data_IF_711056793192
#
_entry.id   IF_711056793192
#
_cell.length_a   1.000
_cell.length_b   1.000
_cell.length_c   1.000
_cell.angle_alpha   90.00
_cell.angle_beta   90.00
_cell.angle_gamma   90.00
#
_symmetry.space_group_name_H-M   'P 1'
#
loop_
_entity.id
_entity.type
_entity.pdbx_description
1 polymer ?
#
# COMPACT_ATOMS: atom_id res chain seq x y z
N UNK A 1 4.17 -9.89 -5.49
CA UNK A 1 3.76 -8.51 -4.78
C UNK A 1 3.75 -7.52 -5.75
N UNK A 2 5.18 -6.67 -5.90
CA UNK A 2 4.72 -5.84 -6.46
C UNK A 2 4.08 -5.45 -7.79
N UNK A 3 4.22 -6.61 -8.43
CA UNK A 3 3.76 -6.77 -9.89
C UNK A 3 2.02 -6.67 -9.81
N UNK A 4 1.52 -7.37 -8.69
CA UNK A 4 0.34 -7.35 -8.03
C UNK A 4 -0.49 -6.00 -7.93
N UNK A 5 0.24 -5.12 -7.97
CA UNK A 5 -0.47 -3.48 -7.74
C UNK A 5 -0.73 -3.06 -9.73
N UNK A 6 -0.03 -3.67 -10.23
CA UNK A 6 0.08 -3.14 -11.93
C UNK A 6 -1.60 -3.71 -12.41
N UNK A 7 -1.96 -5.36 -11.58
CA UNK A 7 -3.15 -5.67 -12.02
C UNK A 7 -4.28 -5.06 -11.32
N UNK A 8 -4.09 -4.18 -10.36
CA UNK A 8 -5.42 -3.16 -9.65
C UNK A 8 -5.58 -1.78 -10.39
N UNK A 9 -4.18 -1.66 -10.84
CA UNK A 9 -4.21 -0.05 -11.31
C UNK A 9 -4.93 -0.15 -13.01
N UNK A 10 -4.24 -1.34 -13.52
CA UNK A 10 -4.81 -1.50 -14.89
C UNK A 10 -6.13 -1.79 -15.18
N UNK A 11 -6.71 -2.75 -13.60
CA UNK A 11 -8.58 -2.89 -14.00
C UNK A 11 -9.19 -1.65 -13.23
N UNK A 12 -8.35 -0.53 -12.43
CA UNK A 12 -9.42 0.67 -11.75
C UNK A 12 -9.29 1.89 -12.84
N UNK A 13 -7.58 1.66 -13.17
CA UNK A 13 -7.22 3.60 -13.61
C UNK A 13 -7.49 3.18 -15.08
N UNK A 14 -8.41 4.34 -15.84
CA UNK A 14 -8.36 4.41 -17.24
C UNK A 14 -7.98 5.63 -17.58
N UNK A 15 -7.65 6.92 -16.67
CA UNK A 15 -6.82 8.73 -17.15
C UNK A 15 -6.16 8.62 -16.04
N UNK A 16 -5.56 9.90 -16.70
CA UNK A 16 -4.64 10.37 -15.49
C UNK A 16 -5.32 10.59 -13.76
N UNK A 17 -4.09 10.29 -13.34
CA UNK A 17 -4.66 10.41 -11.83
C UNK A 17 -3.20 10.70 -11.04
N UNK A 18 -3.83 11.70 -9.92
CA UNK A 18 -2.44 11.64 -8.76
C UNK A 18 -2.55 10.55 -7.57
N UNK A 19 -1.45 9.97 -8.06
CA UNK A 19 -1.36 8.92 -7.00
C UNK A 19 -0.63 8.84 -5.82
N UNK A 20 -0.65 8.45 -4.49
CA UNK A 20 0.23 8.60 -3.77
C UNK A 20 0.29 7.11 -3.11
N UNK A 21 2.13 6.91 -3.31
CA UNK A 21 2.92 5.55 -2.55
C UNK A 21 2.93 6.13 -1.04
N UNK A 22 2.35 5.73 -0.12
CA UNK A 22 2.63 6.06 1.06
C UNK A 22 3.60 5.92 1.89
N UNK A 23 3.90 4.64 2.06
CA UNK A 23 5.13 4.01 2.44
C UNK A 23 6.13 3.46 1.48
N UNK A 24 6.74 4.45 0.54
CA UNK A 24 7.31 3.64 -1.11
C UNK A 24 8.62 3.20 -0.47
N UNK A 25 9.56 3.40 0.42
CA UNK A 25 10.90 2.96 0.06
C UNK A 25 11.20 1.71 0.06
N UNK A 26 11.49 0.72 -0.14
CA UNK A 26 12.97 1.37 -1.46
C UNK A 26 12.65 2.19 -2.71
N UNK A 27 11.07 2.00 -3.09
CA UNK A 27 10.69 2.49 -4.53
C UNK A 27 10.34 0.97 -5.36
N UNK A 28 10.51 0.25 -4.93
CA UNK A 28 10.30 -0.48 -5.86
C UNK A 28 9.06 -0.64 -6.42
N UNK A 29 7.49 -0.47 -5.43
CA UNK A 29 6.17 -0.31 -6.27
C UNK A 29 5.92 1.22 -7.11
N UNK A 30 6.28 1.71 -5.99
CA UNK A 30 6.35 3.22 -7.03
C UNK A 30 6.95 3.22 -8.30
N UNK A 31 8.20 2.91 -8.78
CA UNK A 31 8.46 2.78 -9.97
C UNK A 31 7.82 2.22 -10.56
N UNK A 32 7.23 0.63 -10.58
CA UNK A 32 6.36 0.41 -10.97
C UNK A 32 5.23 1.03 -11.19
N UNK A 33 4.53 1.28 -10.19
CA UNK A 33 3.17 1.98 -10.36
C UNK A 33 3.38 2.88 -11.79
N UNK A 34 4.29 3.78 -11.42
CA UNK A 34 4.40 4.92 -12.38
C UNK A 34 4.76 4.11 -14.17
N UNK A 35 5.71 2.74 -14.09
CA UNK A 35 5.57 2.65 -15.61
C UNK A 35 4.31 2.09 -16.03
N UNK A 36 2.95 2.03 -15.52
CA UNK A 36 1.99 1.32 -15.59
C UNK A 36 0.88 2.70 -16.05
N UNK A 37 1.01 3.90 -15.26
CA UNK A 37 0.32 4.94 -14.50
C UNK A 37 -0.05 5.44 -16.11
N UNK A 38 -1.30 6.16 -16.30
CA UNK A 38 -1.50 6.91 -17.67
C UNK A 38 -0.59 8.29 -17.60
N UNK A 39 -0.16 8.52 -19.25
CA UNK A 39 0.22 9.52 -19.24
C UNK A 39 -0.52 11.05 -18.66
N UNK A 40 0.04 11.96 -17.83
CA UNK A 40 -0.18 12.70 -17.53
C UNK A 40 -0.64 12.49 -15.79
N UNK A 41 -0.07 11.63 -15.48
CA UNK A 41 0.08 11.12 -14.09
C UNK A 41 0.53 11.73 -13.16
N UNK A 42 0.52 11.81 -12.09
CA UNK A 42 1.54 12.24 -10.90
C UNK A 42 1.72 11.00 -9.89
N UNK A 43 3.36 10.86 -9.47
CA UNK A 43 3.29 9.83 -8.06
C UNK A 43 4.05 10.84 -7.13
N UNK A 44 3.52 11.16 -6.28
CA UNK A 44 3.91 11.45 -5.16
C UNK A 44 4.13 9.72 -4.14
N UNK A 45 5.62 9.87 -4.26
CA UNK A 45 6.38 8.98 -3.27
C UNK A 45 6.81 9.01 -1.92
N UNK A 46 5.82 8.54 -0.74
CA UNK A 46 6.45 9.76 0.71
C UNK A 46 7.31 8.08 1.39
N UNK A 47 8.25 8.41 2.14
CA UNK A 47 8.22 7.72 3.25
C UNK A 47 8.90 8.27 4.54
N UNK A 48 8.59 8.27 5.61
CA UNK A 48 8.68 8.89 7.15
C UNK A 48 9.66 8.35 7.50
N UNK A 49 10.51 7.58 7.28
CA UNK A 49 12.32 7.48 7.63
C UNK A 49 12.90 8.29 6.68
N UNK A 50 13.39 9.40 7.24
CA UNK A 50 14.54 10.23 6.41
C UNK A 50 15.52 9.73 6.05
N UNK A 51 16.08 8.67 6.10
CA UNK A 51 17.57 7.44 5.78
C UNK A 51 16.93 6.76 4.56
N UNK A 52 15.86 6.16 5.05
CA UNK A 52 14.79 5.37 3.36
C UNK A 52 14.39 6.43 2.55
N UNK A 53 13.99 7.65 2.94
CA UNK A 53 13.22 8.26 2.23
C UNK A 53 14.44 9.20 0.87
N UNK A 54 16.06 8.93 1.75
CA UNK A 54 17.10 9.20 0.33
C UNK A 54 17.12 8.25 -0.58
N UNK A 55 17.15 7.34 0.12
CA UNK A 55 17.10 6.18 -0.89
C UNK A 55 16.06 5.85 -1.88
N UNK A 56 14.79 6.21 -1.37
CA UNK A 56 14.15 6.30 -2.09
C UNK A 56 13.94 7.30 -3.46
N UNK A 57 14.66 8.31 -3.23
CA UNK A 57 14.79 9.48 -3.85
C UNK A 57 16.42 9.30 -4.75
N UNK A 58 17.07 8.42 -4.64
CA UNK A 58 17.75 8.08 -5.57
C UNK A 58 17.79 6.43 -6.16
N UNK A 59 16.36 5.81 -6.44
CA UNK A 59 15.97 5.07 -7.16
C UNK A 59 15.21 5.85 -8.21
N UNK A 60 14.49 6.59 -7.46
CA UNK A 60 13.29 7.20 -8.30
C UNK A 60 14.30 8.20 -9.30
N UNK A 61 15.00 9.00 -9.11
CA UNK A 61 15.82 9.72 -10.24
C UNK A 61 16.74 8.57 -11.22
N UNK A 62 16.97 7.46 -10.73
CA UNK A 62 18.07 6.58 -11.49
C UNK A 62 16.93 6.17 -12.30
N UNK A 63 15.44 5.96 -11.76
CA UNK A 63 14.13 5.69 -12.87
C UNK A 63 14.06 6.44 -13.96
N UNK A 64 14.30 8.00 -13.75
CA UNK A 64 14.44 8.98 -14.94
C UNK A 64 12.81 9.54 -14.94
N UNK A 65 11.92 9.34 -14.60
CA UNK A 65 10.63 9.85 -14.74
C UNK A 65 10.24 10.88 -14.18
N UNK A 66 9.76 12.23 -14.95
CA UNK A 66 9.91 13.35 -14.21
C UNK A 66 8.87 13.55 -13.56
N UNK A 67 7.22 12.68 -13.77
CA UNK A 67 6.17 13.20 -12.88
C UNK A 67 6.36 12.77 -11.79
N UNK A 68 7.45 12.04 -10.73
CA UNK A 68 7.22 11.95 -9.93
C UNK A 68 7.49 13.04 -8.84
N UNK A 69 7.07 12.97 -7.47
CA UNK A 69 7.41 14.13 -6.36
C UNK A 69 8.04 12.75 -5.00
N UNK A 70 8.72 13.40 -4.64
CA UNK A 70 9.67 12.58 -2.99
C UNK A 70 9.34 13.25 -1.98
N UNK A 71 8.60 12.64 -0.82
CA UNK A 71 8.31 13.05 0.00
C UNK A 71 8.84 12.75 1.20
N UNK A 72 9.16 13.39 2.76
CA UNK A 72 9.38 12.84 3.93
C UNK A 72 8.88 13.29 4.88
N UNK A 73 7.30 12.56 5.25
CA UNK A 73 6.40 12.89 6.02
C UNK A 73 5.79 12.22 7.07
N UNK A 74 5.57 12.30 8.05
CA UNK A 74 4.29 11.19 8.58
C UNK A 74 3.07 11.17 8.03
N UNK A 75 2.40 10.31 8.02
CA UNK A 75 1.09 10.26 7.33
C UNK A 75 0.05 11.02 7.78
N UNK A 76 0.45 11.41 9.18
CA UNK A 76 -0.91 12.67 10.09
C UNK A 76 -0.44 13.95 9.03
N UNK A 77 0.67 14.17 8.23
CA UNK A 77 1.21 15.77 7.63
C UNK A 77 0.16 15.85 6.08
N UNK A 78 -0.49 14.11 6.09
CA UNK A 78 -1.07 14.67 4.76
C UNK A 78 -3.00 14.89 4.86
N UNK A 79 -2.98 14.94 6.50
CA UNK A 79 -4.75 15.00 6.72
C UNK A 79 -5.37 16.31 6.27
N UNK A 80 -4.25 17.43 6.33
CA UNK A 80 -4.87 18.94 5.77
C UNK A 80 -4.85 19.11 4.31
N UNK A 81 -4.45 17.77 3.04
CA UNK A 81 -4.88 17.92 2.25
C UNK A 81 -6.02 17.18 1.33
N UNK A 82 -7.26 17.65 1.81
CA UNK A 82 -8.48 16.52 1.94
C UNK A 82 -8.32 16.83 0.37
N UNK A 83 -8.82 15.48 -0.03
CA UNK A 83 -9.35 14.86 -1.34
C UNK A 83 -8.45 15.42 -2.37
N UNK A 84 -7.09 15.46 -1.95
CA UNK A 84 -6.22 15.28 -3.55
C UNK A 84 -5.56 14.54 -4.17
N UNK A 85 -5.52 13.23 -3.81
CA UNK A 85 -5.30 11.65 -3.98
C UNK A 85 -6.17 11.10 -4.71
N UNK A 86 -5.95 10.71 -6.49
CA UNK A 86 -7.46 9.67 -6.94
C UNK A 86 -6.88 8.34 -6.20
N UNK A 87 -5.68 8.24 -5.90
CA UNK A 87 -5.26 6.58 -5.72
C UNK A 87 -4.23 6.56 -4.60
N UNK A 88 -4.45 6.01 -3.61
CA UNK A 88 -3.39 6.12 -2.49
C UNK A 88 -2.92 4.07 -2.35
N UNK A 89 -1.56 4.02 -2.45
CA UNK A 89 -1.30 2.80 -2.32
C UNK A 89 -0.67 2.43 -1.09
N UNK A 90 -1.29 1.87 0.07
CA UNK A 90 -0.54 1.86 1.64
C UNK A 90 -0.04 0.65 1.83
N UNK A 91 1.23 0.23 1.48
CA UNK A 91 2.02 -0.57 1.50
C UNK A 91 2.51 -0.54 3.12
N UNK A 92 1.91 -0.76 4.06
CA UNK A 92 2.09 -0.50 5.72
C UNK A 92 3.19 -1.03 6.13
N UNK A 93 4.12 -0.60 7.04
CA UNK A 93 4.77 -1.34 7.96
C UNK A 93 3.93 -2.72 8.71
N UNK A 94 4.46 -3.75 8.56
CA UNK A 94 4.03 -4.89 9.13
C UNK A 94 4.97 -6.13 10.35
N UNK A 95 4.37 -7.43 10.33
CA UNK A 95 4.67 -7.69 11.72
C UNK A 95 6.06 -8.89 10.59
N UNK A 96 5.85 -8.96 9.42
CA UNK A 96 6.56 -9.20 8.36
C UNK A 96 7.09 -10.61 8.33
N UNK A 97 5.67 -11.11 8.09
CA UNK A 97 6.09 -12.88 7.89
C UNK A 97 6.39 -13.55 6.81
N UNK A 98 6.37 -12.68 5.73
CA UNK A 98 6.80 -12.79 4.44
C UNK A 98 8.20 -13.03 4.16
N UNK A 99 8.93 -12.70 5.49
CA UNK A 99 10.41 -12.48 5.23
C UNK A 99 10.92 -13.71 5.76
N UNK A 100 10.36 -14.72 6.32
CA UNK A 100 10.54 -16.13 7.24
C UNK A 100 11.28 -16.58 6.37
N UNK A 101 10.74 -17.28 4.82
CA UNK A 101 12.21 -17.53 4.05
C UNK A 101 13.35 -16.80 3.63
N UNK A 102 13.65 -15.51 3.84
CA UNK A 102 14.29 -14.73 3.70
C UNK A 102 15.21 -14.60 4.37
N UNK A 103 15.20 -14.13 5.58
CA UNK A 103 15.79 -14.08 6.68
C UNK A 103 15.38 -14.63 8.31
N UNK A 104 16.47 -15.60 8.45
CA UNK A 104 16.14 -16.22 10.17
C UNK A 104 15.96 -15.11 10.94
N UNK A 105 16.26 -14.02 10.96
CA UNK A 105 16.00 -12.93 12.29
C UNK A 105 14.93 -12.65 12.01
N UNK A 106 13.86 -12.30 10.97
CA UNK A 106 12.84 -12.24 11.06
C UNK A 106 11.88 -13.04 11.95
N UNK A 107 12.19 -14.54 11.78
CA UNK A 107 11.37 -15.20 12.83
C UNK A 107 11.72 -14.88 14.32
N UNK A 108 12.59 -14.63 14.65
CA UNK A 108 13.41 -14.92 16.18
C UNK A 108 13.12 -13.57 16.27
N UNK A 109 12.38 -12.18 15.73
CA UNK A 109 12.18 -11.02 16.23
C UNK A 109 10.32 -10.68 16.02
N UNK A 110 10.30 -11.94 15.59
CA UNK A 110 8.22 -12.00 15.45
C UNK A 110 7.71 -12.70 16.87
N UNK A 111 6.86 -11.63 16.94
CA UNK A 111 6.08 -12.22 18.24
C UNK A 111 4.55 -11.48 17.93
N UNK A 112 3.48 -11.98 18.82
CA UNK A 112 2.14 -11.81 18.59
C UNK A 112 2.62 -10.28 19.54
N UNK A 113 2.42 -9.88 19.85
CA UNK A 113 2.66 -8.30 20.65
C UNK A 113 3.06 -7.52 19.61
N UNK A 114 4.13 -8.14 18.36
CA UNK A 114 4.75 -7.17 17.41
C UNK A 114 3.64 -7.07 16.63
N UNK A 115 2.99 -8.32 16.06
CA UNK A 115 1.57 -8.56 15.39
C UNK A 115 0.59 -6.77 15.50
N UNK A 116 0.48 -6.96 17.00
CA UNK A 116 -0.70 -5.83 17.77
C UNK A 116 -0.14 -4.31 18.00
N UNK A 117 1.36 -4.48 17.80
CA UNK A 117 2.13 -2.84 17.70
C UNK A 117 1.72 -2.68 15.93
N UNK A 118 1.99 -3.53 15.08
CA UNK A 118 1.43 -3.19 13.66
C UNK A 118 0.41 -3.03 13.40
N UNK A 119 -0.83 -4.10 13.63
CA UNK A 119 -2.20 -4.00 13.43
C UNK A 119 -2.60 -2.73 14.02
N UNK A 120 -2.19 -1.77 15.52
CA UNK A 120 -3.01 -0.29 15.75
C UNK A 120 -2.46 0.42 14.81
N UNK A 121 -0.96 0.47 14.29
CA UNK A 121 -0.04 1.08 13.46
C UNK A 121 -0.86 1.52 12.66
N UNK A 122 -0.80 0.31 11.79
CA UNK A 122 -1.98 0.17 10.40
C UNK A 122 -2.72 1.21 10.10
N UNK A 123 -3.51 0.74 11.03
CA UNK A 123 -5.03 1.31 11.63
C UNK A 123 -4.74 3.08 11.50
N UNK A 124 -3.73 3.32 12.16
CA UNK A 124 -3.63 4.64 12.64
C UNK A 124 -3.38 5.57 11.21
N UNK A 125 -2.31 4.86 10.62
CA UNK A 125 -1.92 5.04 9.30
C UNK A 125 -3.04 5.37 7.85
N UNK A 126 -3.62 4.66 8.18
CA UNK A 126 -4.56 4.31 7.14
C UNK A 126 -6.11 5.42 7.67
N UNK A 127 -5.87 5.73 8.75
CA UNK A 127 -7.29 6.73 9.45
C UNK A 127 -6.78 8.15 8.99
N UNK A 128 -5.14 8.53 8.94
CA UNK A 128 -4.78 9.90 9.00
C UNK A 128 -4.40 10.18 7.24
N UNK A 129 -4.28 9.30 6.93
CA UNK A 129 -4.20 9.03 5.20
C UNK A 129 -5.71 9.21 4.29
N UNK A 130 -6.65 8.96 5.43
CA UNK A 130 -8.08 8.87 4.52
C UNK A 130 -8.69 10.36 4.30
N UNK A 131 -8.61 11.10 4.54
CA UNK A 131 -9.04 12.34 4.35
C UNK A 131 -8.45 13.08 3.14
N UNK A 132 -6.87 12.46 2.62
CA UNK A 132 -6.31 12.86 1.38
C UNK A 132 -6.99 12.40 0.21
N UNK A 133 -7.64 11.09 0.88
CA UNK A 133 -8.37 10.04 -0.37
C UNK A 133 -9.41 11.08 -1.05
N UNK A 134 -9.69 11.02 -2.60
CA UNK A 134 -10.83 11.26 -2.79
C UNK A 134 -11.85 10.76 -2.88
N UNK A 135 -13.30 11.20 -2.64
CA UNK A 135 -14.60 10.28 -2.63
C UNK A 135 -14.61 9.79 -4.15
N UNK A 136 -14.59 8.47 -4.33
CA UNK A 136 -14.89 7.48 -4.96
C UNK A 136 -13.04 7.13 -5.73
N UNK A 137 -12.28 7.28 -4.82
CA UNK A 137 -10.69 7.37 -4.95
C UNK A 137 -10.66 5.83 -4.44
N UNK A 138 -9.30 5.47 -4.89
CA UNK A 138 -9.08 3.86 -4.97
C UNK A 138 -7.74 4.05 -3.65
N UNK A 139 -8.71 3.10 -2.78
CA UNK A 139 -7.22 2.68 -1.97
C UNK A 139 -6.43 1.70 -2.25
N UNK A 140 -5.57 1.39 -2.32
CA UNK A 140 -4.44 -0.38 -2.27
C UNK A 140 -4.21 -0.26 -1.16
N UNK A 141 -4.51 -1.27 -0.12
CA UNK A 141 -3.48 -1.95 1.16
C UNK A 141 -2.89 -3.05 0.50
N UNK A 142 -1.67 -3.08 1.01
CA UNK A 142 -1.11 -4.48 1.05
C UNK A 142 -0.15 -4.28 2.26
N UNK A 143 0.50 -5.77 2.58
CA UNK A 143 1.27 -6.32 3.61
C UNK A 143 2.55 -6.65 3.08
N UNK A 144 3.46 -7.31 3.70
CA UNK A 144 4.22 -8.71 3.54
C UNK A 144 3.91 -9.48 5.03
N UNK A 145 2.82 -9.75 5.10
CA UNK A 145 2.60 -10.64 6.62
C UNK A 145 1.36 -11.25 6.18
N UNK A 146 1.02 -12.58 6.91
CA UNK A 146 -0.20 -13.29 6.55
C UNK A 146 -1.46 -14.06 7.88
N UNK A 147 -1.18 -12.90 8.54
CA UNK A 147 -1.72 -13.05 10.02
C UNK A 147 -3.26 -12.72 9.62
N UNK A 148 -4.39 -12.86 10.07
CA UNK A 148 -5.46 -12.40 9.99
C UNK A 148 -5.70 -10.74 10.75
N UNK A 149 -4.73 -10.56 11.87
CA UNK A 149 -5.54 -9.04 12.67
C UNK A 149 -4.58 -8.19 11.50
N UNK A 150 -3.20 -8.20 10.94
CA UNK A 150 -2.77 -7.20 10.43
C UNK A 150 -3.59 -7.21 8.53
N UNK A 151 -4.25 -8.30 8.28
CA UNK A 151 -4.95 -8.69 6.73
C UNK A 151 -6.43 -8.39 6.93
N UNK A 152 -7.13 -9.67 7.65
CA UNK A 152 -8.46 -9.78 7.02
C UNK A 152 -9.42 -8.42 7.82
N UNK A 153 -8.13 -8.06 9.33
CA UNK A 153 -9.52 -7.46 10.44
C UNK A 153 -9.15 -6.05 9.72
N UNK A 154 -7.88 -5.76 9.34
CA UNK A 154 -7.90 -4.27 9.13
C UNK A 154 -8.45 -4.29 7.63
N UNK A 155 -8.72 -5.20 6.10
CA UNK A 155 -9.71 -4.59 5.60
C UNK A 155 -11.43 -4.46 6.34
N UNK A 156 -11.62 -5.44 7.21
CA UNK A 156 -12.85 -5.48 7.46
C UNK A 156 -13.20 -3.81 8.19
N UNK A 157 -12.06 -3.52 8.59
CA UNK A 157 -11.83 -2.06 9.71
C UNK A 157 -12.59 -1.31 8.54
N UNK A 158 -11.19 -1.22 7.22
CA UNK A 158 -11.67 -0.03 6.34
C UNK A 158 -12.67 0.11 5.72
N UNK A 159 -13.29 -1.07 5.74
CA UNK A 159 -14.54 -1.31 5.43
C UNK A 159 -15.62 -0.55 6.36
N UNK A 160 -15.39 -1.02 7.35
CA UNK A 160 -17.04 -0.42 8.27
C UNK A 160 -16.68 0.80 8.99
N UNK A 161 -15.50 1.05 9.19
CA UNK A 161 -15.16 2.24 10.37
C UNK A 161 -14.82 3.85 9.48
N UNK A 162 -14.01 3.60 7.67
CA UNK A 162 -13.64 3.91 7.22
C UNK A 162 -14.67 4.11 5.71
N UNK A 163 -15.62 3.86 5.77
CA UNK A 163 -16.73 3.20 4.93
C UNK A 163 -16.11 2.97 3.02
N UNK A 164 -15.55 2.16 3.40
CA UNK A 164 -14.70 1.93 1.73
C UNK A 164 -15.67 0.78 1.58
N UNK A 165 -15.84 0.48 -0.05
CA UNK A 165 -16.62 -0.30 -0.31
C UNK A 165 -15.21 -1.30 -0.90
N UNK A 166 -14.88 -2.60 -0.59
CA UNK A 166 -14.07 -3.80 -0.82
C UNK A 166 -14.60 -3.83 -2.68
N UNK A 167 -13.43 -3.99 -3.24
CA UNK A 167 -13.45 -4.29 -4.97
C UNK A 167 -12.51 -5.24 -5.17
N UNK A 168 -12.89 -6.45 -5.88
CA UNK A 168 -12.58 -7.71 -6.32
C UNK A 168 -11.60 -7.42 -7.60
N UNK A 169 -10.54 -7.60 -7.09
CA UNK A 169 -9.68 -7.55 -8.72
C UNK A 169 -9.95 -8.90 -9.35
N UNK A 170 -9.57 -8.88 -10.76
CA UNK A 170 -9.50 -10.29 -11.51
C UNK A 170 -8.34 -10.85 -11.28
N UNK A 171 -8.72 -12.04 -11.20
CA UNK A 171 -6.95 -12.69 -11.06
C UNK A 171 -7.10 -13.95 -12.36
N UNK A 172 -6.31 -14.36 -13.09
CA UNK A 172 -6.21 -15.53 -13.73
C UNK A 172 -5.56 -16.89 -12.77
N UNK A 173 -6.95 -17.48 -13.02
CA UNK A 173 -6.45 -19.14 -12.14
C UNK A 173 -5.09 -19.74 -12.09
N UNK A 174 -4.44 -19.74 -13.22
CA UNK A 174 -2.97 -19.97 -13.20
C UNK A 174 -1.81 -19.29 -12.48
N UNK A 175 -2.55 -18.41 -12.01
CA UNK A 175 -1.20 -17.36 -11.13
C UNK A 175 -1.59 -18.24 -9.35
N UNK A 176 -2.70 -18.75 -9.17
CA UNK A 176 -2.75 -19.39 -7.99
C UNK A 176 -3.02 -18.50 -6.69
N UNK A 177 -3.36 -17.26 -7.59
CA UNK A 177 -3.35 -15.94 -6.31
C UNK A 177 -4.60 -16.85 -5.26
N UNK A 178 -5.11 -16.64 -4.05
CA UNK A 178 -6.11 -17.07 -3.13
C UNK A 178 -6.76 -15.96 -1.98
N UNK A 179 -8.02 -15.64 -2.86
CA UNK A 179 -8.67 -13.95 -2.13
C UNK A 179 -9.09 -14.17 -1.20
N UNK A 180 -9.61 -15.97 -0.19
CA UNK A 180 -10.33 -16.21 0.50
C UNK A 180 -10.04 -17.20 1.88
N UNK A 181 -8.89 -17.17 2.07
CA UNK A 181 -8.00 -18.16 2.80
C UNK A 181 -8.37 -18.36 4.40
N UNK A 182 -8.95 -17.05 4.59
CA UNK A 182 -9.39 -17.56 5.78
C UNK A 182 -11.01 -17.48 6.38
N UNK A 183 -11.80 -17.71 5.08
CA UNK A 183 -12.98 -18.33 5.12
C UNK A 183 -13.96 -16.79 5.13
N UNK A 184 -13.34 -15.86 5.17
CA UNK A 184 -14.38 -14.89 4.70
C UNK A 184 -14.78 -14.19 3.33
N UNK A 185 -15.66 -13.63 2.95
CA UNK A 185 -16.44 -13.40 2.48
C UNK A 185 -16.19 -11.89 1.45
N UNK A 186 -15.10 -11.24 1.60
CA UNK A 186 -14.25 -10.70 1.38
C UNK A 186 -12.82 -10.93 0.62
N UNK A 187 -12.34 -10.54 -1.06
CA UNK A 187 -11.26 -10.54 -1.17
C UNK A 187 -9.72 -10.29 -0.26
N UNK A 188 -9.11 -11.21 0.21
CA UNK A 188 -7.44 -10.45 0.63
C UNK A 188 -6.71 -11.55 -0.03
N UNK A 189 -5.68 -11.39 -1.17
CA UNK A 189 -5.21 -11.72 -1.87
C UNK A 189 -3.88 -12.04 -1.32
N UNK A 190 -3.58 -13.26 -1.52
CA UNK A 190 -2.00 -14.13 -1.50
C UNK A 190 -1.57 -14.55 -2.20
#
# INVERSE_FOLDING_TARGET
SSMFVEQVLRTYITGPVVMLDLCAAPGGKSTHARSVLPVGSLLVANEVMRNRSQVLAENLIKWGNAEVVVTNNDPADFTSLTEVFDVVLADVPCSGEGMFRKDPVAVEEWSTDNVQVCWQRQRRILADIWPALKPGGLLIYSTCTYNREEDEENVAWIADELGAEILKVPVASEWGIIGNLAGQDFPVYR
#
